data_IF_992712391104
#
_entry.id   IF_992712391104
#
_cell.length_a   1.000
_cell.length_b   1.000
_cell.length_c   1.000
_cell.angle_alpha   90.00
_cell.angle_beta   90.00
_cell.angle_gamma   90.00
#
_symmetry.space_group_name_H-M   'P 1'
#
loop_
_entity.id
_entity.type
_entity.pdbx_description
1 polymer ?
#
# COMPACT_ATOMS: atom_id res chain seq x y z
N UNK A 1 -11.67 -0.05 -14.20
CA UNK A 1 -11.97 0.53 -15.44
C UNK A 1 -10.98 0.32 -16.81
N UNK A 2 -11.09 0.54 -17.82
CA UNK A 2 -9.93 0.77 -18.73
C UNK A 2 -9.55 2.18 -18.90
N UNK A 3 -9.53 2.85 -18.20
CA UNK A 3 -8.71 4.48 -17.65
C UNK A 3 -8.18 3.57 -16.57
N UNK A 4 -8.24 2.77 -15.81
CA UNK A 4 -7.04 2.73 -14.58
C UNK A 4 -6.27 1.48 -14.87
N UNK A 5 -6.81 0.29 -16.21
CA UNK A 5 -5.72 -0.10 -16.71
C UNK A 5 -4.95 0.57 -17.67
N UNK A 6 -4.89 1.58 -18.27
CA UNK A 6 -4.10 2.45 -18.82
C UNK A 6 -2.99 3.41 -17.73
N UNK A 7 -3.56 3.40 -16.89
CA UNK A 7 -2.87 4.67 -16.06
C UNK A 7 -1.66 3.77 -15.24
N UNK A 8 -1.59 2.48 -15.09
CA UNK A 8 -0.99 1.55 -14.26
C UNK A 8 0.57 1.27 -15.64
N UNK A 9 -0.48 1.62 -16.69
CA UNK A 9 1.24 1.32 -18.01
C UNK A 9 1.76 2.04 -18.16
N UNK A 10 1.31 3.68 -17.51
CA UNK A 10 1.88 4.85 -17.90
C UNK A 10 2.60 5.34 -16.81
N UNK A 11 2.55 4.60 -15.70
CA UNK A 11 2.97 5.02 -14.43
C UNK A 11 4.69 4.80 -14.27
N UNK A 12 5.47 5.47 -14.09
CA UNK A 12 6.81 5.54 -13.89
C UNK A 12 7.46 4.53 -12.89
N UNK A 13 6.39 4.46 -11.77
CA UNK A 13 6.57 3.16 -10.32
C UNK A 13 6.60 2.44 -11.06
N UNK A 14 5.55 2.28 -11.76
CA UNK A 14 4.75 0.18 -12.03
C UNK A 14 4.97 -0.02 -13.17
N UNK A 15 6.68 0.54 -14.28
CA UNK A 15 6.90 -0.29 -14.96
C UNK A 15 7.91 -0.68 -15.45
N UNK A 16 8.60 -1.43 -16.49
CA UNK A 16 9.70 -2.63 -16.61
C UNK A 16 11.16 -1.26 -16.15
N UNK A 17 11.04 0.08 -16.66
CA UNK A 17 11.72 0.76 -16.89
C UNK A 17 11.97 1.33 -15.78
N UNK A 18 11.49 1.63 -14.60
CA UNK A 18 11.50 1.24 -12.82
C UNK A 18 12.27 0.55 -12.40
N UNK A 19 12.18 -0.86 -12.73
CA UNK A 19 13.67 -1.61 -12.51
C UNK A 19 14.76 -1.58 -12.73
N UNK A 20 15.18 -1.27 -14.01
CA UNK A 20 16.29 -1.13 -14.91
C UNK A 20 16.69 0.24 -13.88
N UNK A 21 15.87 1.33 -13.95
CA UNK A 21 16.42 2.50 -13.30
C UNK A 21 16.97 2.25 -12.22
N UNK A 22 16.70 1.54 -11.05
CA UNK A 22 16.61 1.16 -9.82
C UNK A 22 18.04 -0.05 -9.77
N UNK A 23 19.02 -0.17 -10.69
CA UNK A 23 19.64 -1.05 -10.25
C UNK A 23 19.67 -2.48 -10.86
N UNK A 24 18.27 -2.59 -11.67
CA UNK A 24 17.42 -4.07 -10.97
C UNK A 24 17.31 -4.10 -10.03
N UNK A 25 16.89 -3.63 -9.29
CA UNK A 25 16.05 -3.94 -8.06
C UNK A 25 14.68 -3.30 -7.90
N UNK A 26 13.89 -3.77 -7.16
CA UNK A 26 12.07 -3.91 -6.84
C UNK A 26 11.58 -2.46 -6.71
N UNK A 27 12.72 -1.33 -6.38
CA UNK A 27 12.43 -0.30 -5.51
C UNK A 27 11.77 -0.17 -4.28
N UNK A 28 10.60 -0.06 -4.09
CA UNK A 28 10.01 -0.17 -2.76
C UNK A 28 8.88 -1.00 -3.34
N UNK A 29 8.05 -1.72 -1.94
CA UNK A 29 6.96 -2.61 -1.67
C UNK A 29 5.70 -2.00 -2.01
N UNK A 30 5.78 -0.84 -1.74
CA UNK A 30 4.55 0.37 -2.21
C UNK A 30 4.11 0.12 -3.57
N UNK A 31 5.07 -0.42 -4.61
CA UNK A 31 4.70 -0.26 -5.74
C UNK A 31 4.69 -1.81 -6.61
N UNK A 32 4.43 -2.14 -7.82
CA UNK A 32 3.83 -3.47 -8.38
C UNK A 32 4.99 -4.00 -8.35
N UNK A 33 6.41 -3.95 -8.39
CA UNK A 33 7.34 -4.37 -8.87
C UNK A 33 8.33 -5.02 -7.10
N UNK A 34 7.51 -3.87 -6.52
CA UNK A 34 8.54 -4.61 -4.49
C UNK A 34 7.44 -5.34 -4.43
N UNK A 35 6.04 -4.93 -4.40
CA UNK A 35 5.21 -5.85 -3.89
C UNK A 35 4.85 -7.28 -4.23
N UNK A 36 5.59 -7.22 -5.51
CA UNK A 36 5.06 -8.90 -6.31
C UNK A 36 6.92 -9.55 -5.83
N UNK A 37 7.87 -8.57 -5.45
CA UNK A 37 8.69 -9.36 -4.87
C UNK A 37 8.60 -9.62 -3.36
N UNK A 38 7.91 -8.98 -2.75
CA UNK A 38 7.51 -8.90 -1.41
C UNK A 38 6.65 -10.34 -1.08
N UNK A 39 5.72 -10.07 -2.12
CA UNK A 39 4.33 -11.60 -2.04
C UNK A 39 5.33 -13.37 -2.42
N UNK A 40 6.25 -13.09 -3.37
CA UNK A 40 7.48 -13.78 -3.41
C UNK A 40 8.06 -14.81 -1.98
N UNK A 41 8.39 -13.78 -0.98
CA UNK A 41 8.83 -13.85 0.33
C UNK A 41 8.04 -14.36 1.67
N UNK A 42 6.76 -14.15 1.41
CA UNK A 42 6.08 -14.54 2.26
C UNK A 42 5.78 -16.75 2.38
N UNK A 43 5.85 -16.48 3.70
CA UNK A 43 6.06 -18.42 4.15
C UNK A 43 4.94 -18.88 4.10
N UNK A 44 4.81 -20.60 4.17
CA UNK A 44 5.77 -21.39 3.31
C UNK A 44 6.42 -21.07 2.24
N UNK A 45 7.56 -21.01 1.37
CA UNK A 45 7.83 -20.93 0.38
C UNK A 45 7.11 -22.07 -0.63
N UNK A 46 6.66 -22.14 -1.60
CA UNK A 46 6.38 -23.31 -2.75
C UNK A 46 4.69 -23.54 -2.16
N UNK A 47 4.24 -22.87 -1.38
CA UNK A 47 2.75 -23.04 -0.97
C UNK A 47 1.98 -21.56 -1.19
N UNK A 48 1.16 -21.88 -2.37
CA UNK A 48 0.48 -20.72 -2.33
C UNK A 48 -1.23 -20.41 -1.51
N UNK A 49 -1.74 -21.59 -1.18
CA UNK A 49 -2.71 -21.63 -0.58
C UNK A 49 -2.46 -21.12 0.88
N UNK A 50 -1.67 -21.71 1.92
CA UNK A 50 -0.73 -21.31 3.00
C UNK A 50 -0.28 -19.75 2.85
N UNK A 51 0.64 -19.13 2.06
CA UNK A 51 0.84 -17.86 1.67
C UNK A 51 -0.40 -16.96 1.51
N UNK A 52 -1.34 -17.45 1.03
CA UNK A 52 -2.92 -17.00 0.70
C UNK A 52 -2.89 -16.77 1.93
N UNK A 53 -3.49 -17.62 3.04
CA UNK A 53 -3.91 -17.87 4.12
C UNK A 53 -2.94 -16.74 4.95
N UNK A 54 -1.92 -16.88 5.14
CA UNK A 54 -0.98 -15.78 5.95
C UNK A 54 -1.23 -14.26 5.82
N UNK A 55 -1.60 -13.88 4.59
CA UNK A 55 -1.59 -12.65 3.93
C UNK A 55 -3.43 -12.22 4.52
N UNK A 56 -3.68 -13.14 4.37
CA UNK A 56 -5.69 -12.44 4.43
C UNK A 56 -5.83 -12.66 6.31
N UNK A 57 -4.92 -13.59 6.88
CA UNK A 57 -4.80 -13.92 8.11
C UNK A 57 -4.03 -12.48 8.95
N UNK A 58 -3.20 -11.82 8.25
CA UNK A 58 -2.79 -10.05 8.64
C UNK A 58 -2.62 -9.66 8.37
N UNK A 59 -3.61 -9.37 7.87
CA UNK A 59 -4.98 -7.94 6.71
C UNK A 59 -6.06 -8.25 7.75
N UNK A 60 -6.68 -9.49 8.32
CA UNK A 60 -7.93 -9.34 9.35
C UNK A 60 -7.49 -8.91 10.59
N UNK A 61 -6.21 -8.79 10.90
CA UNK A 61 -5.59 -8.16 12.00
C UNK A 61 -5.17 -6.99 12.20
N UNK A 62 -4.49 -6.54 10.72
CA UNK A 62 -4.56 -4.99 10.71
C UNK A 62 -5.86 -4.48 10.21
N UNK A 63 -7.10 -5.07 9.75
CA UNK A 63 -8.18 -4.09 9.96
C UNK A 63 -9.15 -4.55 10.99
N UNK A 64 -8.70 -5.57 11.81
CA UNK A 64 -9.74 -5.58 12.66
C UNK A 64 -10.98 -6.86 12.10
N UNK A 65 -11.13 -6.76 11.25
CA UNK A 65 -12.20 -7.90 10.30
C UNK A 65 -11.68 -8.25 8.82
N UNK A 66 -11.86 -9.49 8.71
CA UNK A 66 -11.62 -9.77 7.42
C UNK A 66 -12.14 -9.11 5.92
N UNK A 67 -11.15 -8.64 4.98
CA UNK A 67 -11.54 -8.37 3.55
C UNK A 67 -12.01 -9.24 3.17
N UNK A 68 -12.72 -8.95 2.02
CA UNK A 68 -13.65 -9.94 1.34
C UNK A 68 -12.79 -9.93 -0.45
N UNK A 69 -12.65 -11.17 -1.17
CA UNK A 69 -11.89 -11.10 -2.53
C UNK A 69 -13.26 -10.94 -3.10
N UNK A 70 -12.92 -9.97 -4.12
CA UNK A 70 -13.91 -9.49 -5.06
C UNK A 70 -13.45 -10.41 -6.46
N UNK A 71 -14.09 -11.41 -6.28
CA UNK A 71 -13.52 -12.38 -7.52
C UNK A 71 -13.70 -11.81 -8.86
N UNK A 72 -15.50 -11.18 -9.24
CA UNK A 72 -14.90 -10.15 -10.81
C UNK A 72 -14.18 -9.78 -11.08
N UNK A 73 -13.40 -8.76 -9.45
CA UNK A 73 -12.31 -8.12 -10.20
C UNK A 73 -11.03 -8.88 -10.49
N UNK A 74 -10.70 -9.57 -9.83
CA UNK A 74 -9.49 -11.16 -9.73
C UNK A 74 -9.28 -11.62 -11.09
N UNK A 75 -10.38 -12.68 -11.81
CA UNK A 75 -10.83 -12.73 -12.54
C UNK A 75 -10.78 -11.75 -13.89
N UNK A 76 -10.91 -10.29 -13.64
CA UNK A 76 -10.76 -9.15 -14.85
C UNK A 76 -9.30 -9.07 -14.86
N UNK A 77 -8.52 -8.63 -13.70
CA UNK A 77 -7.38 -8.34 -13.96
C UNK A 77 -6.22 -9.38 -13.71
N UNK A 78 -6.51 -11.14 -13.60
CA UNK A 78 -5.69 -12.09 -14.22
C UNK A 78 -5.36 -11.95 -15.50
N UNK A 79 -7.16 -12.28 -16.01
CA UNK A 79 -6.91 -11.71 -17.63
C UNK A 79 -6.35 -10.57 -18.29
N UNK A 80 -5.48 -9.43 -17.58
CA UNK A 80 -4.74 -8.73 -18.49
C UNK A 80 -3.61 -8.25 -17.74
N UNK A 81 -3.30 -8.59 -16.83
CA UNK A 81 -2.19 -8.47 -16.00
C UNK A 81 -0.54 -8.82 -16.40
N UNK A 82 -0.48 -8.43 -17.94
CA UNK A 82 0.68 -8.87 -18.98
C UNK A 82 1.94 -7.74 -18.49
N UNK A 83 1.82 -6.69 -18.49
CA UNK A 83 2.45 -5.90 -17.16
C UNK A 83 3.39 -6.54 -16.40
N UNK A 84 2.43 -6.93 -15.62
CA UNK A 84 3.03 -7.36 -13.96
C UNK A 84 3.43 -8.59 -14.58
N UNK A 85 3.53 -9.26 -15.36
CA UNK A 85 3.63 -11.02 -15.43
C UNK A 85 5.13 -10.52 -15.86
N UNK A 86 5.32 -9.64 -16.84
CA UNK A 86 6.51 -9.04 -17.07
C UNK A 86 7.60 -8.42 -16.17
N UNK A 87 6.49 -7.57 -15.59
CA UNK A 87 7.66 -7.46 -14.36
C UNK A 87 8.33 -8.56 -13.21
N UNK A 88 7.33 -9.81 -13.20
CA UNK A 88 7.35 -10.62 -12.09
C UNK A 88 8.88 -11.45 -13.10
N UNK A 89 8.67 -11.81 -14.30
CA UNK A 89 9.75 -12.86 -14.54
C UNK A 89 11.08 -11.83 -14.58
N UNK A 90 11.17 -10.51 -14.97
CA UNK A 90 12.33 -10.07 -15.31
C UNK A 90 12.87 -9.34 -14.05
N UNK A 91 12.29 -9.60 -12.62
CA UNK A 91 12.10 -9.42 -11.38
C UNK A 91 12.93 -11.17 -11.20
N UNK A 92 12.48 -12.20 -11.88
CA UNK A 92 13.47 -13.63 -11.51
C UNK A 92 14.55 -13.67 -11.95
N UNK A 93 14.63 -12.91 -13.33
CA UNK A 93 16.47 -12.50 -14.00
C UNK A 93 17.29 -12.10 -12.94
N UNK A 94 17.07 -11.08 -12.39
CA UNK A 94 17.82 -10.36 -11.57
C UNK A 94 17.56 -11.10 -10.26
N UNK A 95 17.13 -12.37 -10.01
CA UNK A 95 17.24 -12.71 -8.34
C UNK A 95 16.39 -11.73 -7.37
N UNK A 96 15.53 -11.45 -7.68
CA UNK A 96 14.66 -10.53 -6.70
C UNK A 96 13.39 -11.10 -6.38
N UNK A 97 12.82 -12.41 -6.80
CA UNK A 97 12.05 -13.24 -7.01
C UNK A 97 12.60 -14.18 -6.01
N UNK A 98 11.99 -15.11 -4.80
CA UNK A 98 12.33 -15.90 -4.12
C UNK A 98 11.61 -17.14 -3.99
N UNK A 99 10.39 -17.25 -4.95
CA UNK A 99 9.53 -18.34 -4.99
C UNK A 99 9.26 -17.84 -6.65
N UNK A 100 8.41 -19.23 -7.12
CA UNK A 100 7.58 -19.21 -8.69
C UNK A 100 7.66 -17.69 -8.83
N UNK A 101 7.47 -17.21 -10.05
CA UNK A 101 6.81 -15.90 -10.46
C UNK A 101 5.79 -15.81 -10.49
N UNK A 102 5.07 -16.99 -11.24
CA UNK A 102 3.65 -16.86 -11.56
C UNK A 102 2.79 -17.28 -10.06
N UNK A 103 2.96 -17.65 -9.10
CA UNK A 103 2.69 -18.26 -7.98
C UNK A 103 2.78 -16.54 -7.68
N UNK A 104 3.75 -16.26 -7.08
CA UNK A 104 3.68 -14.56 -6.52
C UNK A 104 3.04 -13.45 -7.11
N UNK A 105 3.06 -13.41 -8.62
CA UNK A 105 2.11 -12.73 -9.49
C UNK A 105 0.14 -13.53 -8.99
N UNK A 106 0.15 -14.21 -8.70
CA UNK A 106 -1.46 -15.06 -8.08
C UNK A 106 -1.74 -14.47 -6.98
N UNK A 107 -0.72 -14.45 -5.99
CA UNK A 107 -0.99 -13.61 -4.83
C UNK A 107 -0.92 -12.31 -4.99
N UNK A 108 -0.20 -11.45 -5.32
CA UNK A 108 -0.41 -10.08 -5.45
C UNK A 108 -1.57 -10.03 -6.20
N UNK A 109 -1.54 -10.73 -7.43
CA UNK A 109 -3.68 -9.95 -7.84
C UNK A 109 -4.99 -10.23 -6.92
N UNK A 110 -4.53 -11.23 -6.24
CA UNK A 110 -5.61 -11.72 -5.35
C UNK A 110 -5.66 -10.54 -4.32
N UNK A 111 -4.24 -9.98 -3.63
CA UNK A 111 -4.16 -9.52 -3.04
C UNK A 111 -5.26 -7.55 -3.35
N UNK A 112 -4.37 -7.11 -4.58
CA UNK A 112 -5.30 -6.32 -5.19
C UNK A 112 -6.34 -6.03 -5.61
N UNK A 113 -7.45 -7.13 -5.58
CA UNK A 113 -8.22 -7.70 -5.69
C UNK A 113 -9.26 -8.09 -4.17
N UNK A 114 -8.79 -7.69 -3.33
CA UNK A 114 -9.10 -7.58 -1.36
C UNK A 114 -10.59 -6.49 -1.46
N UNK A 115 -11.42 -6.31 -1.64
CA UNK A 115 -12.52 -5.37 -1.00
C UNK A 115 -12.68 -4.95 0.22
N UNK A 116 -12.04 -3.64 0.40
CA UNK A 116 -11.96 -3.08 1.89
C UNK A 116 -12.89 -2.11 2.39
N UNK A 117 -13.46 -1.81 3.20
CA UNK A 117 -14.20 -0.60 3.79
C UNK A 117 -13.25 0.48 4.40
N UNK A 118 -13.83 1.41 4.25
CA UNK A 118 -13.13 2.86 4.81
C UNK A 118 -12.72 2.82 6.24
N UNK A 119 -14.08 2.28 7.09
CA UNK A 119 -13.56 2.09 8.46
C UNK A 119 -12.38 0.71 8.40
N UNK A 120 -12.28 -0.30 7.80
CA UNK A 120 -11.31 -0.90 7.90
C UNK A 120 -9.95 -0.58 7.45
N UNK A 121 -9.87 0.42 6.33
CA UNK A 121 -8.96 0.75 6.33
C UNK A 121 -8.30 2.09 7.05
N UNK A 122 -9.31 2.64 7.72
CA UNK A 122 -8.99 3.36 8.83
C UNK A 122 -8.43 2.77 10.03
N UNK A 123 -8.59 1.56 10.32
CA UNK A 123 -8.32 0.50 11.42
C UNK A 123 -7.38 0.33 11.35
N UNK A 124 -6.64 -0.50 10.36
CA UNK A 124 -5.01 -0.32 9.42
C UNK A 124 -4.22 0.70 9.80
N UNK A 125 -4.89 1.80 9.11
CA UNK A 125 -3.88 3.56 9.62
C UNK A 125 -3.67 3.20 10.79
N UNK A 126 -4.71 3.16 12.13
CA UNK A 126 -4.80 3.27 12.97
C UNK A 126 -3.73 2.63 13.88
N UNK A 127 -3.74 0.61 13.46
CA UNK A 127 -2.48 0.23 13.78
C UNK A 127 -1.58 0.39 13.83
N UNK A 128 -1.27 0.81 12.25
CA UNK A 128 0.54 1.53 12.02
C UNK A 128 0.57 2.92 12.88
N UNK A 129 -0.50 3.39 13.14
CA UNK A 129 -0.17 5.00 13.66
C UNK A 129 0.19 4.52 15.19
N UNK A 130 -0.18 3.68 16.08
CA UNK A 130 -0.53 2.69 17.06
C UNK A 130 0.75 2.01 17.59
N UNK A 131 1.84 2.04 16.69
CA UNK A 131 3.33 1.03 17.06
C UNK A 131 2.73 0.11 16.34
N UNK A 132 2.13 -0.56 15.87
CA UNK A 132 1.08 -1.74 15.12
C UNK A 132 0.57 -2.68 16.44
N UNK A 133 -0.29 -1.79 17.68
CA UNK A 133 -1.12 -2.57 18.60
C UNK A 133 -2.33 -1.74 17.91
N UNK A 134 -3.17 -2.96 17.22
CA UNK A 134 -4.42 -2.91 16.86
C UNK A 134 -5.51 -1.93 18.14
N UNK A 135 -5.93 -1.03 17.89
CA UNK A 135 -6.88 -0.29 18.68
C UNK A 135 -8.10 -0.85 19.39
N UNK A 136 -8.99 -1.57 18.06
CA UNK A 136 -10.19 -2.43 18.16
C UNK A 136 -9.91 -3.83 18.89
N UNK A 137 -8.95 -4.39 18.10
CA UNK A 137 -8.54 -6.09 19.47
C UNK A 137 -7.77 -5.72 19.98
N UNK A 138 -6.72 -4.64 20.44
CA UNK A 138 -5.90 -4.58 21.24
C UNK A 138 -4.69 -5.61 20.86
N UNK A 139 -4.52 -6.38 19.76
CA UNK A 139 -3.11 -7.49 19.42
C UNK A 139 -2.66 -6.71 18.95
N UNK A 140 -0.99 -7.03 19.24
CA UNK A 140 -0.15 -6.70 18.59
C UNK A 140 0.23 -7.05 17.10
N UNK A 141 0.21 -7.08 16.10
CA UNK A 141 -0.08 -7.26 14.24
C UNK A 141 1.52 -7.49 13.94
N UNK A 142 2.23 -6.36 14.64
CA UNK A 142 3.73 -6.63 14.03
C UNK A 142 4.14 -5.76 15.35
N UNK A 143 5.87 -6.15 14.74
CA UNK A 143 6.81 -5.17 15.95
C UNK A 143 6.78 -3.49 16.05
N UNK A 144 6.77 -2.87 17.18
CA UNK A 144 6.32 -2.15 16.92
C UNK A 144 7.64 -1.03 16.58
N UNK A 145 9.03 -1.17 16.39
CA UNK A 145 9.89 -1.37 15.22
C UNK A 145 10.05 -0.81 13.97
N UNK A 146 8.96 -1.62 13.51
CA UNK A 146 8.84 -1.25 11.75
C UNK A 146 7.72 -0.13 12.03
N UNK A 147 6.96 0.19 12.68
CA UNK A 147 5.67 1.33 12.76
C UNK A 147 6.35 2.58 11.87
N UNK A 148 7.39 2.92 12.62
CA UNK A 148 7.79 4.30 11.66
C UNK A 148 9.12 4.17 10.48
N UNK A 149 9.10 2.53 10.16
CA UNK A 149 9.78 2.02 9.27
C UNK A 149 8.64 2.16 7.62
N UNK A 150 7.73 1.68 8.42
CA UNK A 150 6.57 1.72 7.41
C UNK A 150 5.67 2.73 7.26
N UNK A 151 5.92 3.92 7.94
CA UNK A 151 5.28 5.26 7.88
C UNK A 151 6.65 6.03 6.90
N UNK A 152 7.95 5.79 7.10
CA UNK A 152 8.71 6.19 6.06
C UNK A 152 8.74 5.90 4.29
N UNK A 153 8.12 4.70 4.73
CA UNK A 153 8.05 4.14 2.83
C UNK A 153 6.99 4.86 2.49
N UNK A 154 6.09 5.18 3.63
CA UNK A 154 4.87 5.19 2.49
C UNK A 154 4.93 7.12 2.86
N UNK A 155 5.39 7.67 3.14
CA UNK A 155 5.94 9.28 3.41
C UNK A 155 6.79 9.18 2.11
N UNK A 156 7.74 7.91 1.01
CA UNK A 156 8.84 8.14 -0.05
C UNK A 156 7.84 7.69 -1.35
N UNK A 157 6.72 7.16 -0.95
CA UNK A 157 6.14 6.68 -2.59
C UNK A 157 4.41 6.41 -2.25
N UNK A 158 3.59 7.41 -1.24
CA UNK A 158 2.10 6.60 -0.72
C UNK A 158 1.56 7.43 -2.17
N UNK A 159 1.89 8.48 -2.32
CA UNK A 159 0.94 9.51 -4.03
C UNK A 159 1.99 9.01 -5.49
N UNK A 160 2.74 7.78 -5.08
CA UNK A 160 3.14 8.04 -6.57
C UNK A 160 4.29 8.74 -7.15
N UNK A 161 4.05 9.60 -8.28
CA UNK A 161 4.66 11.47 -8.72
C UNK A 161 4.58 12.71 -8.01
N UNK A 162 3.38 12.36 -6.87
CA UNK A 162 2.55 13.29 -6.40
C UNK A 162 3.11 13.08 -4.95
N UNK A 163 3.99 12.11 -4.42
CA UNK A 163 3.97 12.30 -3.24
C UNK A 163 4.60 13.26 -2.09
N UNK A 164 5.57 14.30 -2.65
CA UNK A 164 6.35 15.07 -2.52
C UNK A 164 5.28 16.50 -2.40
N UNK A 165 4.09 16.61 -3.55
CA UNK A 165 3.66 17.58 -3.07
C UNK A 165 1.69 17.31 -2.09
N UNK A 166 1.73 15.84 -2.26
CA UNK A 166 1.02 15.45 -1.13
C UNK A 166 2.02 15.71 0.21
N UNK A 167 2.64 15.11 0.74
CA UNK A 167 3.45 15.73 2.29
C UNK A 167 3.50 16.97 2.34
N UNK A 168 4.13 17.63 1.25
CA UNK A 168 4.34 19.51 1.81
C UNK A 168 3.24 20.30 2.23
N UNK A 169 1.88 19.61 0.97
CA UNK A 169 0.60 20.60 1.39
C UNK A 169 -0.24 19.94 2.58
N UNK A 170 -0.06 18.55 2.89
CA UNK A 170 -0.65 17.56 3.88
C UNK A 170 -0.76 17.44 5.31
N UNK A 171 0.63 17.49 5.15
CA UNK A 171 1.95 16.87 6.44
C UNK A 171 1.91 15.95 6.84
N UNK A 172 0.94 14.92 6.26
CA UNK A 172 0.63 13.59 6.94
C UNK A 172 1.07 12.47 6.05
N UNK A 173 1.82 11.51 6.74
CA UNK A 173 2.43 10.09 5.51
C UNK A 173 1.12 9.79 5.09
N UNK A 174 0.57 8.99 3.61
CA UNK A 174 -0.62 8.80 3.22
C UNK A 174 -0.31 7.60 1.80
N UNK A 175 -1.32 6.87 1.99
CA UNK A 175 -0.95 5.43 0.79
C UNK A 175 -2.14 5.97 0.00
N UNK A 176 -2.19 6.07 -1.22
CA UNK A 176 -3.43 6.24 -2.02
C UNK A 176 -3.24 4.66 -2.58
N UNK A 177 -4.69 4.39 -3.42
CA UNK A 177 -4.53 2.98 -4.32
C UNK A 177 -5.74 3.73 -5.30
N UNK A 178 -5.63 2.36 -6.45
CA UNK A 178 -6.56 2.81 -7.74
C UNK A 178 -7.92 2.92 -7.62
N UNK A 179 -8.22 1.78 -6.48
CA UNK A 179 -9.82 2.11 -6.36
C UNK A 179 -10.23 3.31 -5.58
N UNK A 180 -9.89 4.20 -5.28
CA UNK A 180 -10.28 5.37 -5.06
C UNK A 180 -10.28 5.30 -3.67
N UNK A 181 -9.08 4.65 -3.04
CA UNK A 181 -9.15 4.42 -1.29
C UNK A 181 -8.11 5.49 -0.81
N UNK A 182 -7.28 5.80 0.12
CA UNK A 182 -6.39 6.74 1.04
C UNK A 182 -6.63 6.50 2.31
N UNK A 183 -5.43 5.89 2.38
CA UNK A 183 -5.08 5.95 4.29
C UNK A 183 -4.32 7.18 4.68
N UNK A 184 -4.34 7.61 5.99
CA UNK A 184 -3.07 8.47 6.12
C UNK A 184 -3.00 7.86 7.89
N UNK A 185 -1.14 8.00 7.73
CA UNK A 185 -1.10 7.64 9.52
C UNK A 185 -0.25 9.01 9.79
N UNK A 186 -1.08 9.14 11.31
CA UNK A 186 -0.16 10.37 11.90
C UNK A 186 0.14 9.71 13.08
N UNK A 187 1.08 9.35 13.20
CA UNK A 187 2.21 8.69 14.39
C UNK A 187 1.70 9.08 16.13
N UNK A 188 1.36 7.71 16.88
CA UNK A 188 1.29 8.12 17.99
C UNK A 188 0.09 8.94 18.24
N UNK A 189 -1.17 9.55 17.04
CA UNK A 189 -2.15 9.91 17.25
C UNK A 189 -2.96 9.26 16.55
N UNK A 190 -3.16 9.51 15.49
CA UNK A 190 -4.69 8.70 14.56
C UNK A 190 -4.22 8.18 12.91
N UNK A 191 -4.82 7.13 12.82
CA UNK A 191 -5.55 7.02 11.49
C UNK A 191 -6.50 7.31 11.00
N UNK A 192 -6.50 7.98 9.15
CA UNK A 192 -7.58 8.39 8.58
C UNK A 192 -7.34 7.61 7.35
N UNK A 193 -8.96 7.67 6.99
CA UNK A 193 -9.33 6.97 5.72
C UNK A 193 -10.01 7.53 4.92
N UNK A 194 -10.41 8.03 3.32
CA UNK A 194 -10.78 8.48 2.54
C UNK A 194 -11.39 7.65 1.38
N UNK A 195 -12.54 7.31 1.31
CA UNK A 195 -13.23 6.47 0.00
C UNK A 195 -13.52 7.85 -1.16
N UNK A 196 -13.17 7.67 -2.51
CA UNK A 196 -13.84 8.36 -3.04
C UNK A 196 -13.71 7.91 -4.47
N UNK A 197 -14.32 7.74 -5.94
CA UNK A 197 -13.91 7.05 -7.10
C UNK A 197 -13.55 7.76 -8.12
N UNK A 198 -13.30 9.20 -8.47
CA UNK A 198 -12.63 9.62 -8.91
C UNK A 198 -11.20 10.19 -8.72
N UNK A 199 -10.12 9.75 -9.62
CA UNK A 199 -8.37 10.11 -9.42
C UNK A 199 -8.42 11.27 -10.64
N UNK A 200 -7.28 11.89 -9.75
CA UNK A 200 -6.51 12.08 -10.52
C UNK A 200 -5.33 11.64 -12.13
N UNK A 201 -4.93 12.46 -12.70
CA UNK A 201 -4.13 11.98 -13.75
C UNK A 201 -2.88 10.83 -13.17
N UNK A 202 -2.44 11.30 -11.69
CA UNK A 202 -1.79 9.64 -11.53
C UNK A 202 -2.10 8.82 -10.40
N UNK A 203 -3.65 8.57 -10.64
CA UNK A 203 -4.58 7.48 -10.02
C UNK A 203 -4.69 7.70 -8.61
N UNK A 204 -4.81 9.00 -7.91
CA UNK A 204 -4.75 8.91 -6.85
C UNK A 204 -6.35 10.20 -6.25
N UNK A 205 -7.29 9.72 -5.38
CA UNK A 205 -8.87 9.93 -5.02
C UNK A 205 -8.72 11.38 -4.69
N UNK A 206 -9.40 12.38 -5.47
CA UNK A 206 -9.33 13.61 -5.58
C UNK A 206 -10.41 14.22 -4.46
N UNK A 207 -11.47 13.46 -3.91
CA UNK A 207 -11.84 13.97 -3.01
C UNK A 207 -11.12 13.28 -1.96
N UNK A 208 -10.75 12.27 -1.92
CA UNK A 208 -10.27 11.63 -0.63
C UNK A 208 -9.28 12.22 0.21
N UNK A 209 -8.51 12.79 -0.86
CA UNK A 209 -6.83 13.66 -0.62
C UNK A 209 -7.65 15.18 0.04
N UNK A 210 -8.55 15.62 -0.49
CA UNK A 210 -9.58 17.46 -0.45
C UNK A 210 -9.86 16.59 1.00
N UNK A 211 -10.74 16.13 1.46
CA UNK A 211 -11.29 15.44 2.82
C UNK A 211 -10.07 15.58 3.90
N UNK A 212 -9.12 14.30 3.77
CA UNK A 212 -8.34 14.00 4.69
C UNK A 212 -7.40 15.50 4.77
N UNK A 213 -7.09 16.21 4.05
CA UNK A 213 -5.95 17.50 3.69
C UNK A 213 -7.11 18.54 4.95
N UNK A 214 -8.30 18.54 4.39
CA UNK A 214 -9.18 19.51 5.27
C UNK A 214 -9.19 18.88 6.63
N UNK A 215 -9.58 17.95 7.39
CA UNK A 215 -9.70 17.25 8.48
C UNK A 215 -8.22 17.59 9.57
N UNK A 216 -6.81 17.12 8.69
CA UNK A 216 -5.63 17.65 9.16
C UNK A 216 -5.32 19.21 9.64
N UNK A 217 -5.52 19.93 8.64
CA UNK A 217 -5.55 21.32 8.98
C UNK A 217 -6.63 21.90 9.67
N UNK A 218 -7.61 21.37 9.63
CA UNK A 218 -8.64 21.76 10.89
C UNK A 218 -7.84 21.55 12.49
N UNK A 219 -7.34 20.01 12.60
CA UNK A 219 -6.80 19.66 13.57
C UNK A 219 -5.46 20.39 14.02
N UNK A 220 -4.69 21.04 12.99
CA UNK A 220 -3.60 21.26 13.19
C UNK A 220 -2.86 20.31 13.14
N UNK A 221 -3.04 19.40 12.88
CA UNK A 221 -2.04 18.10 12.60
C UNK A 221 -1.09 18.23 11.68
N UNK A 222 0.40 18.12 11.39
CA UNK A 222 1.53 18.00 10.80
C UNK A 222 2.86 16.93 11.47
N UNK A 223 3.06 16.30 10.98
CA UNK A 223 4.14 15.54 11.27
C UNK A 223 5.49 16.30 11.55
N UNK A 224 5.53 17.45 10.50
CA UNK A 224 6.80 18.46 10.57
C UNK A 224 6.76 19.99 11.30
N UNK A 225 5.48 19.56 12.31
CA UNK A 225 5.15 20.75 13.39
C UNK A 225 6.39 20.32 14.13
N UNK A 226 7.28 21.19 14.72
CA UNK A 226 8.49 21.19 15.80
C UNK A 226 7.68 21.17 17.19
N UNK A 227 7.74 19.61 17.74
CA UNK A 227 7.81 19.70 18.81
C UNK A 227 9.30 20.02 19.69
N UNK A 228 8.97 21.14 20.85
CA UNK A 228 10.38 21.44 21.36
C UNK A 228 10.53 20.55 22.46
N UNK A 229 11.60 19.28 21.77
CA UNK A 229 12.16 18.63 23.07
C UNK A 229 12.40 19.70 23.92
N UNK A 230 12.24 19.19 25.74
CA UNK A 230 12.94 19.80 26.33
C UNK A 230 14.10 18.74 26.79
N UNK A 231 15.16 19.42 26.26
CA UNK A 231 16.51 18.45 27.02
C UNK A 231 16.87 18.89 28.51
N UNK A 232 16.49 18.26 29.57
CA UNK A 232 17.00 18.33 30.81
C UNK A 232 18.06 17.62 30.91
#
# INVERSE_FOLDING_TARGET
SRRQRQMCIRDRFNSIMAILLENDHPSTPLVNAGAISADSMVQPIGNSDAKWKAIVDNMTELCGSAPQLIDELYKSESATNFNNRSIAWLLKNYNRIYDDPDMSLVLYTRQCSMGITAEQLSVCAATIANDGLNPGTQKQVFDKELAPKITSLIATVGFYQHTGDWLYTSGIPAKTGVGGGVLGVMPGIMGIAAFAPPLDDAGNSVKAQLAIKYIMNKLGMNIFNGHRISIS
#
